data_IF_662410895583
#
_entry.id   IF_662410895583
#
_cell.length_a   1.000
_cell.length_b   1.000
_cell.length_c   1.000
_cell.angle_alpha   90.00
_cell.angle_beta   90.00
_cell.angle_gamma   90.00
#
_symmetry.space_group_name_H-M   'P 1'
#
loop_
_entity.id
_entity.type
_entity.pdbx_description
1 polymer ?
#
# COMPACT_ATOMS: atom_id res chain seq x y z
N UNK A 1 10.81 12.89 5.18
CA UNK A 1 10.25 11.52 5.09
C UNK A 1 10.45 10.43 3.86
N UNK A 2 10.11 10.91 3.13
CA UNK A 2 9.81 9.99 1.48
C UNK A 2 11.33 9.72 1.34
N UNK A 3 12.46 10.53 1.38
CA UNK A 3 13.85 10.22 0.42
C UNK A 3 14.11 8.88 1.39
N UNK A 4 14.09 8.62 2.92
CA UNK A 4 14.39 7.31 3.61
C UNK A 4 13.28 6.22 3.62
N UNK A 5 12.46 6.75 2.64
CA UNK A 5 11.68 5.24 2.21
C UNK A 5 11.24 4.61 0.97
N UNK A 6 11.85 5.99 -0.07
CA UNK A 6 11.44 6.03 -2.16
C UNK A 6 12.19 4.65 -2.39
N UNK A 7 12.56 4.02 -2.02
CA UNK A 7 13.96 2.76 -2.69
C UNK A 7 12.95 1.79 -2.00
N UNK A 8 12.38 1.43 -1.28
CA UNK A 8 11.68 0.39 -0.44
C UNK A 8 10.34 0.62 -1.09
N UNK A 9 9.75 1.65 -1.29
CA UNK A 9 8.38 1.84 -2.59
C UNK A 9 8.62 1.28 -3.65
N UNK A 10 9.76 2.10 -4.50
CA UNK A 10 10.19 1.51 -5.57
C UNK A 10 10.13 0.09 -5.75
N UNK A 11 10.98 -0.39 -4.82
CA UNK A 11 10.75 -2.20 -5.02
C UNK A 11 9.49 -2.77 -4.97
N UNK A 12 8.47 -2.00 -4.33
CA UNK A 12 7.56 -2.74 -3.89
C UNK A 12 6.71 -2.95 -5.44
N UNK A 13 6.79 -1.93 -6.02
CA UNK A 13 5.88 -1.28 -6.99
C UNK A 13 6.81 -2.00 -8.12
N UNK A 14 7.95 -2.11 -8.72
CA UNK A 14 8.54 -2.50 -9.92
C UNK A 14 7.93 -4.33 -9.68
N UNK A 15 8.07 -5.02 -8.45
CA UNK A 15 8.09 -6.31 -8.33
C UNK A 15 7.01 -6.65 -8.68
N UNK A 16 5.63 -6.17 -8.98
CA UNK A 16 4.01 -6.51 -9.20
C UNK A 16 3.90 -5.81 -10.40
N UNK A 17 4.28 -4.29 -10.95
CA UNK A 17 4.49 -3.80 -11.97
C UNK A 17 2.60 -2.97 -12.30
N UNK A 18 2.18 -3.50 -10.79
CA UNK A 18 0.55 -3.01 -11.10
C UNK A 18 0.74 -1.70 -10.75
N UNK A 19 1.74 -0.82 -10.66
CA UNK A 19 1.09 0.69 -10.18
C UNK A 19 2.66 1.51 -10.63
N UNK A 20 2.69 2.73 -11.23
CA UNK A 20 3.88 3.61 -11.43
C UNK A 20 4.67 4.19 -10.27
N UNK A 21 5.78 3.96 -10.15
CA UNK A 21 6.31 4.41 -9.00
C UNK A 21 6.28 6.01 -9.36
N UNK A 22 6.75 6.51 -10.14
CA UNK A 22 7.09 8.07 -10.65
C UNK A 22 4.98 8.82 -10.23
N UNK A 23 3.96 8.08 -10.64
CA UNK A 23 2.60 8.63 -9.97
C UNK A 23 3.11 8.27 -8.41
N UNK A 24 3.34 7.27 -8.08
CA UNK A 24 3.24 7.42 -6.49
C UNK A 24 3.91 8.48 -5.96
N UNK A 25 5.23 8.32 -6.28
CA UNK A 25 6.10 9.71 -5.93
C UNK A 25 5.56 11.27 -6.12
N UNK A 26 4.92 11.31 -7.37
CA UNK A 26 4.72 12.57 -7.48
C UNK A 26 3.24 13.13 -6.29
N UNK A 27 2.47 11.56 -6.33
CA UNK A 27 0.66 11.81 -5.30
C UNK A 27 1.89 12.31 -3.61
N UNK A 28 2.68 11.33 -3.31
CA UNK A 28 3.25 11.67 -1.95
C UNK A 28 3.75 12.76 -2.19
N UNK A 29 4.21 13.63 -2.78
CA UNK A 29 5.37 15.04 -2.69
C UNK A 29 3.82 15.92 -2.87
N UNK A 30 2.94 15.75 -3.42
CA UNK A 30 1.97 16.50 -3.75
C UNK A 30 0.84 16.30 -2.96
N UNK A 31 1.26 15.49 -1.68
CA UNK A 31 0.40 15.17 -0.53
C UNK A 31 -1.15 14.61 -0.92
N UNK A 32 -1.58 13.93 -2.49
CA UNK A 32 -2.64 12.90 -2.66
C UNK A 32 -2.41 11.72 -2.04
N UNK A 33 -1.58 11.32 -1.40
CA UNK A 33 -0.79 9.93 -1.07
C UNK A 33 -0.34 10.45 0.19
N UNK A 34 -0.09 9.33 1.56
CA UNK A 34 0.11 9.40 2.50
C UNK A 34 1.13 8.20 2.54
N UNK A 35 2.21 8.73 3.25
CA UNK A 35 3.61 7.66 3.53
C UNK A 35 2.87 7.03 5.13
N UNK A 36 3.27 5.59 5.48
CA UNK A 36 3.62 4.79 6.39
C UNK A 36 4.58 4.30 6.53
N UNK A 37 4.70 4.33 8.12
CA UNK A 37 6.03 3.28 7.89
C UNK A 37 5.60 3.24 9.54
N UNK A 38 6.65 1.57 9.42
CA UNK A 38 7.13 1.00 10.93
C UNK A 38 8.13 1.27 11.04
N UNK A 39 8.22 1.94 12.32
CA UNK A 39 10.04 1.56 12.59
C UNK A 39 9.85 1.48 14.43
N UNK A 40 11.06 0.88 14.78
CA UNK A 40 11.08 -0.51 15.71
C UNK A 40 12.17 0.65 16.60
N UNK A 41 12.60 1.94 16.33
CA UNK A 41 13.42 2.77 17.26
C UNK A 41 14.61 3.18 16.67
N UNK A 42 15.23 1.63 15.49
CA UNK A 42 16.57 2.29 15.09
C UNK A 42 16.81 2.12 13.58
N UNK A 43 15.90 1.53 13.32
CA UNK A 43 15.57 1.20 11.60
C UNK A 43 14.10 1.38 10.80
N UNK A 44 13.74 1.19 9.55
CA UNK A 44 12.39 1.29 8.79
C UNK A 44 12.35 -0.24 8.57
N UNK A 45 11.80 -0.55 9.48
CA UNK A 45 11.22 -2.09 8.99
C UNK A 45 10.17 -2.13 7.94
N UNK A 46 9.26 -1.23 7.23
CA UNK A 46 8.76 -1.07 6.46
C UNK A 46 7.86 0.31 6.23
N UNK A 47 7.59 0.25 5.19
CA UNK A 47 7.22 1.40 4.51
C UNK A 47 5.80 1.09 3.59
N UNK A 48 4.54 1.53 3.48
CA UNK A 48 3.46 1.99 2.75
C UNK A 48 3.35 3.12 2.47
N UNK A 49 2.14 2.90 1.36
CA UNK A 49 1.57 4.51 0.41
C UNK A 49 0.40 3.91 0.68
N UNK A 50 -0.88 5.04 0.83
CA UNK A 50 -2.48 5.17 0.86
C UNK A 50 -2.63 6.30 0.05
N UNK A 51 -3.88 5.72 -0.73
CA UNK A 51 -4.38 6.97 -1.40
C UNK A 51 -5.86 7.14 -0.99
N UNK A 52 -6.81 7.93 -0.57
CA UNK A 52 -8.25 8.05 -0.77
C UNK A 52 -8.71 8.46 -1.85
N UNK A 53 -9.79 6.93 -2.31
CA UNK A 53 -10.63 7.41 -3.90
C UNK A 53 -11.63 7.50 -3.81
N UNK A 54 -12.58 7.40 -4.08
CA UNK A 54 -14.24 8.08 -4.10
C UNK A 54 -14.73 7.03 -5.08
N UNK A 55 -14.64 5.57 -5.88
CA UNK A 55 -15.57 5.24 -7.33
C UNK A 55 -16.84 5.15 -6.96
N UNK A 56 -17.54 4.55 -5.82
CA UNK A 56 -18.42 4.74 -5.72
C UNK A 56 -19.08 4.85 -4.16
N UNK A 57 -18.38 4.23 -3.31
CA UNK A 57 -18.43 4.87 -1.97
C UNK A 57 -16.62 5.16 -1.80
N UNK A 58 -16.18 5.72 -0.19
CA UNK A 58 -14.75 6.40 -0.07
C UNK A 58 -13.77 5.09 0.40
N UNK A 59 -12.69 4.73 -0.08
CA UNK A 59 -11.99 3.61 -0.02
C UNK A 59 -10.89 4.16 -0.08
N UNK A 60 -9.93 3.35 0.99
CA UNK A 60 -8.47 3.62 0.98
C UNK A 60 -7.84 2.45 0.71
N UNK A 61 -6.92 3.30 -0.39
CA UNK A 61 -6.34 2.09 -1.25
C UNK A 61 -5.17 2.00 -0.93
N UNK A 62 -4.16 0.73 -0.73
CA UNK A 62 -2.55 0.76 0.01
C UNK A 62 -2.09 0.75 -1.40
N UNK A 63 -1.31 1.37 -1.94
CA UNK A 63 -0.72 1.70 -3.31
C UNK A 63 0.49 0.98 -3.44
N UNK A 64 1.45 0.71 -2.49
CA UNK A 64 2.55 0.30 -2.16
C UNK A 64 3.07 0.25 -0.23
N UNK A 65 3.33 -1.58 -0.37
CA UNK A 65 3.67 -1.72 0.45
C UNK A 65 5.17 -2.45 0.49
N UNK A 66 5.93 -2.64 1.10
CA UNK A 66 7.48 -3.38 1.69
C UNK A 66 8.07 -3.11 2.54
N UNK A 67 8.67 -4.20 3.19
CA UNK A 67 8.96 -4.32 4.81
C UNK A 67 9.63 -5.69 4.68
N UNK A 68 10.67 -6.15 6.05
CA UNK A 68 11.46 -7.71 5.62
C UNK A 68 10.73 -7.78 7.14
N UNK A 69 11.13 -8.95 8.28
CA UNK A 69 10.39 -9.37 8.90
C UNK A 69 8.77 -9.23 9.31
N UNK A 70 7.95 -9.40 8.77
CA UNK A 70 6.79 -9.47 8.80
C UNK A 70 6.40 -9.17 9.80
N UNK A 71 6.36 -10.09 11.54
CA UNK A 71 5.59 -9.98 12.36
C UNK A 71 6.36 -8.48 13.13
N UNK A 72 7.18 -7.47 12.88
CA UNK A 72 7.54 -6.72 13.54
C UNK A 72 6.87 -4.91 12.97
N UNK A 73 5.72 -5.45 11.82
CA UNK A 73 5.41 -4.96 11.16
C UNK A 73 4.17 -4.27 11.15
N UNK A 74 3.44 -5.73 10.47
CA UNK A 74 1.91 -6.47 10.23
C UNK A 74 1.02 -5.58 11.24
N UNK A 75 1.32 -5.28 12.59
CA UNK A 75 0.84 -4.02 13.12
C UNK A 75 0.60 -2.58 12.70
N UNK A 76 0.94 -2.34 11.62
CA UNK A 76 0.97 -1.15 10.76
C UNK A 76 -0.54 -0.91 10.38
N UNK A 77 -0.89 -1.92 9.72
CA UNK A 77 -2.04 -2.00 8.87
C UNK A 77 -3.24 -1.86 9.95
N UNK A 78 -3.13 -2.01 10.88
CA UNK A 78 -4.59 -1.70 12.39
C UNK A 78 -4.56 0.03 12.32
N UNK A 79 -3.36 0.14 12.21
CA UNK A 79 -3.31 1.85 11.85
C UNK A 79 -3.53 2.75 10.94
N UNK A 80 -3.61 2.20 9.57
CA UNK A 80 -3.86 2.71 8.45
C UNK A 80 -5.29 2.51 8.02
N UNK A 81 -5.72 0.96 8.93
CA UNK A 81 -7.56 0.69 9.14
C UNK A 81 -8.49 1.60 9.78
N UNK A 82 -7.66 2.32 10.78
CA UNK A 82 -7.92 3.08 11.38
C UNK A 82 -8.36 4.46 10.86
N UNK A 83 -7.10 4.97 9.98
CA UNK A 83 -6.95 5.92 9.54
C UNK A 83 -8.24 5.84 8.45
N UNK A 84 -8.44 4.76 7.74
CA UNK A 84 -9.42 5.05 6.62
C UNK A 84 -10.66 5.19 7.45
N UNK A 85 -11.34 3.95 9.11
CA UNK A 85 -12.60 4.72 9.24
C UNK A 85 -13.00 6.11 9.67
N UNK A 86 -11.74 7.07 10.07
CA UNK A 86 -11.54 8.07 10.60
C UNK A 86 -11.78 8.93 9.18
N UNK A 87 -11.49 8.52 7.81
CA UNK A 87 -11.69 9.38 6.99
C UNK A 87 -12.84 9.34 6.39
N UNK A 88 -13.90 8.11 6.77
CA UNK A 88 -14.77 7.57 6.53
C UNK A 88 -14.95 6.63 5.04
N UNK A 89 -13.58 6.06 5.41
CA UNK A 89 -13.94 4.93 3.88
C UNK A 89 -14.61 3.58 4.68
N UNK A 90 -15.49 3.10 3.71
CA UNK A 90 -16.12 1.97 3.62
C UNK A 90 -15.50 1.02 3.58
N UNK A 91 -14.82 1.15 2.67
CA UNK A 91 -13.69 -0.57 3.20
C UNK A 91 -11.69 -0.29 2.71
N UNK A 92 -11.24 -0.76 3.34
CA UNK A 92 -9.64 -1.12 2.70
C UNK A 92 -9.22 -1.61 1.11
N UNK A 93 -8.39 -1.46 0.27
CA UNK A 93 -8.25 -1.70 -0.60
C UNK A 93 -6.85 -2.29 -1.23
N UNK A 94 -6.54 -2.97 -1.80
CA UNK A 94 -5.24 -3.55 -1.77
C UNK A 94 -5.06 -4.38 -3.62
N UNK A 95 -4.22 -3.93 -4.24
CA UNK A 95 -3.54 -4.57 -5.54
C UNK A 95 -2.31 -4.97 -5.27
N UNK A 96 -1.96 -6.11 -5.42
CA UNK A 96 -0.43 -7.09 -4.88
C UNK A 96 -0.80 -8.29 -5.06
N UNK A 97 0.48 -9.22 -4.76
CA UNK A 97 0.71 -10.26 -4.92
C UNK A 97 0.25 -11.20 -4.45
N UNK A 98 -0.64 -12.20 -4.81
CA UNK A 98 -1.89 -12.83 -3.86
C UNK A 98 -1.74 -13.47 -2.49
N UNK A 99 0.02 -13.56 -2.02
CA UNK A 99 -0.02 -13.94 -0.79
C UNK A 99 -0.14 -12.85 0.35
N UNK A 100 -0.76 -11.72 0.04
CA UNK A 100 -1.26 -10.67 0.76
C UNK A 100 -2.39 -11.14 1.62
N UNK A 101 -3.01 -12.27 0.99
CA UNK A 101 -4.24 -12.99 1.20
C UNK A 101 -4.28 -13.79 2.58
N UNK A 102 -2.89 -14.23 3.00
CA UNK A 102 -2.54 -14.82 3.72
C UNK A 102 -2.15 -14.57 5.16
N UNK A 103 -1.93 -12.96 4.99
CA UNK A 103 -1.89 -12.22 5.77
C UNK A 103 -1.77 -11.16 6.66
N UNK A 104 -3.30 -10.61 5.64
CA UNK A 104 -3.97 -9.46 6.02
C UNK A 104 -5.46 -9.94 6.66
N UNK A 105 -5.56 -10.58 8.07
CA UNK A 105 -6.63 -10.32 8.93
C UNK A 105 -8.00 -9.74 8.37
N UNK A 106 -9.07 -10.30 7.89
CA UNK A 106 -10.66 -9.58 7.12
C UNK A 106 -9.88 -9.30 5.85
N UNK A 107 -9.26 -9.55 4.92
CA UNK A 107 -9.46 -9.09 3.59
C UNK A 107 -9.74 -10.16 3.33
N UNK A 108 -10.64 -10.23 1.74
CA UNK A 108 -10.52 -11.10 0.81
C UNK A 108 -10.45 -10.73 -0.26
N UNK A 109 -10.55 -11.89 -1.32
CA UNK A 109 -10.06 -11.58 -2.60
C UNK A 109 -11.44 -11.35 -3.81
N UNK A 110 -12.49 -10.30 -3.32
CA UNK A 110 -13.41 -10.08 -3.92
C UNK A 110 -13.72 -10.11 -5.38
N UNK A 111 -12.62 -9.99 -6.03
CA UNK A 111 -12.13 -9.09 -7.61
C UNK A 111 -10.97 -9.92 -8.36
N UNK A 112 -10.78 -10.37 -8.81
CA UNK A 112 -9.34 -11.07 -9.55
C UNK A 112 -8.84 -10.07 -10.68
N UNK A 113 -7.53 -9.59 -10.79
CA UNK A 113 -6.87 -9.03 -11.80
C UNK A 113 -6.36 -10.28 -13.48
N UNK A 114 -7.06 -9.70 -14.35
CA UNK A 114 -6.91 -10.35 -15.43
C UNK A 114 -6.24 -9.46 -16.52
N UNK A 115 -4.93 -10.52 -16.86
CA UNK A 115 -3.71 -9.94 -17.94
C UNK A 115 -3.38 -10.90 -19.13
N UNK A 116 -3.31 -9.28 -20.30
CA UNK A 116 -3.13 -10.57 -21.31
C UNK A 116 -1.88 -9.74 -22.09
N UNK A 117 -0.50 -10.31 -22.05
CA UNK A 117 0.45 -9.55 -22.64
C UNK A 117 0.12 -9.34 -24.11
N UNK A 118 0.45 -8.57 -25.17
CA UNK A 118 0.09 -7.86 -26.42
C UNK A 118 1.50 -7.92 -26.85
N UNK A 119 1.66 -8.22 -27.95
CA UNK A 119 3.05 -8.69 -28.87
C UNK A 119 3.86 -6.86 -28.68
N UNK A 120 5.48 -7.49 -28.78
CA UNK A 120 5.96 -5.85 -28.18
C UNK A 120 5.49 -4.86 -29.34
#
# INVERSE_FOLDING_TARGET
MWPHVRDKIRAAVERTGLSSFADIESDVLTGMQLVWIAWNGSEIMAAATTQLVRPFHKVCVLTACSGYDRAQWLPLFEQIEKYAENEGCSSMRIYGRKGWERVLSGYRAEHVILEKRLGR
#
